data_IF_962689454933
#
_entry.id   IF_962689454933
#
_cell.length_a   1.000
_cell.length_b   1.000
_cell.length_c   1.000
_cell.angle_alpha   90.00
_cell.angle_beta   90.00
_cell.angle_gamma   90.00
#
_symmetry.space_group_name_H-M   'P 1'
#
loop_
_entity.id
_entity.type
_entity.pdbx_description
1 polymer ?
#
# COMPACT_ATOMS: atom_id res chain seq x y z
N UNK A 1 -45.83 -14.82 21.57
CA UNK A 1 -45.19 -13.92 22.70
C UNK A 1 -44.36 -15.46 23.61
N UNK A 2 -43.18 -15.06 23.56
CA UNK A 2 -42.33 -14.13 23.92
C UNK A 2 -41.09 -14.24 23.17
N UNK A 3 -40.71 -12.65 22.21
CA UNK A 3 -39.52 -12.88 21.37
C UNK A 3 -38.11 -13.13 22.61
N UNK A 4 -37.03 -13.20 22.00
CA UNK A 4 -36.04 -13.33 23.42
C UNK A 4 -34.81 -12.71 21.70
N UNK A 5 -34.36 -11.22 21.70
CA UNK A 5 -33.61 -10.26 21.08
C UNK A 5 -32.17 -10.83 21.49
N UNK A 6 -30.94 -11.75 20.69
CA UNK A 6 -29.52 -12.23 20.71
C UNK A 6 -29.27 -10.40 20.55
N UNK A 7 -29.22 -9.58 21.50
CA UNK A 7 -27.96 -8.55 21.66
C UNK A 7 -26.74 -9.12 20.78
N UNK A 8 -26.42 -8.37 19.60
CA UNK A 8 -24.91 -8.41 19.24
C UNK A 8 -23.96 -7.42 20.11
N UNK A 9 -23.04 -7.65 20.77
CA UNK A 9 -22.50 -6.64 20.90
C UNK A 9 -21.84 -5.70 20.25
N UNK A 10 -22.43 -4.50 20.48
CA UNK A 10 -21.72 -3.30 19.32
C UNK A 10 -20.44 -3.02 19.99
N UNK A 11 -19.50 -3.03 18.89
CA UNK A 11 -18.40 -2.53 19.34
C UNK A 11 -18.05 -1.10 19.63
N UNK A 12 -17.18 -1.01 20.52
CA UNK A 12 -17.10 0.15 21.57
C UNK A 12 -16.05 0.74 20.58
N UNK A 13 -16.21 2.26 20.43
CA UNK A 13 -15.40 3.04 19.91
C UNK A 13 -14.17 3.02 20.48
N UNK A 14 -12.81 2.79 20.10
CA UNK A 14 -11.38 3.56 20.56
C UNK A 14 -11.52 4.45 22.20
N UNK A 15 -11.12 3.23 23.14
CA UNK A 15 -10.06 4.29 23.68
C UNK A 15 -8.79 5.23 23.25
N UNK A 16 -8.46 6.46 23.53
CA UNK A 16 -7.37 6.83 23.07
C UNK A 16 -6.23 5.86 23.40
N UNK A 17 -5.03 5.89 22.25
CA UNK A 17 -4.35 5.12 22.28
C UNK A 17 -3.49 6.11 23.93
N UNK A 18 -2.83 4.76 24.84
CA UNK A 18 -1.62 5.27 25.98
C UNK A 18 -0.79 5.65 25.62
N UNK A 19 0.04 6.66 26.27
CA UNK A 19 0.89 7.42 25.95
C UNK A 19 2.57 6.57 24.73
N UNK A 20 2.50 5.60 26.20
CA UNK A 20 3.43 4.78 25.38
C UNK A 20 3.35 4.23 24.28
N UNK A 21 2.27 3.95 24.14
CA UNK A 21 1.35 3.32 22.65
C UNK A 21 1.94 4.60 21.17
N UNK A 22 1.68 6.36 21.78
CA UNK A 22 1.54 6.97 20.84
C UNK A 22 3.06 7.54 20.66
N UNK A 23 3.51 7.22 22.05
CA UNK A 23 5.59 7.69 21.86
C UNK A 23 5.91 5.96 20.81
N UNK A 24 5.67 5.09 20.94
CA UNK A 24 5.85 4.08 19.95
C UNK A 24 6.02 4.17 18.30
N UNK A 25 4.47 4.86 18.43
CA UNK A 25 3.89 4.90 16.65
C UNK A 25 4.57 6.47 16.16
N UNK A 26 4.71 7.20 17.34
CA UNK A 26 5.86 8.43 16.57
C UNK A 26 6.66 8.24 16.44
N UNK A 27 7.61 7.23 17.39
CA UNK A 27 9.01 7.16 16.92
C UNK A 27 9.17 6.28 15.35
N UNK A 28 8.02 5.24 14.90
CA UNK A 28 8.21 4.09 14.31
C UNK A 28 7.95 5.40 12.65
N UNK A 29 7.11 6.14 12.69
CA UNK A 29 6.51 7.26 11.92
C UNK A 29 7.85 7.98 11.40
N UNK A 30 8.34 8.83 12.36
CA UNK A 30 9.81 9.32 12.29
C UNK A 30 11.00 8.94 11.71
N UNK A 31 11.30 7.43 12.12
CA UNK A 31 12.26 6.62 11.66
C UNK A 31 12.17 6.55 10.45
N UNK A 32 10.63 6.18 9.73
CA UNK A 32 10.39 5.18 8.93
C UNK A 32 10.26 6.84 7.44
N UNK A 33 10.21 7.91 7.96
CA UNK A 33 10.18 9.03 7.30
C UNK A 33 11.21 9.56 6.54
N UNK A 34 12.77 9.28 7.54
CA UNK A 34 13.62 9.55 7.23
C UNK A 34 14.37 8.94 5.60
N UNK A 35 13.17 8.20 5.01
CA UNK A 35 13.44 6.96 3.74
C UNK A 35 12.89 8.27 2.64
N UNK A 36 11.85 8.94 2.99
CA UNK A 36 11.56 9.94 1.95
C UNK A 36 11.88 11.09 2.00
N UNK A 37 13.23 11.54 3.29
CA UNK A 37 14.12 13.03 3.12
C UNK A 37 15.20 12.53 2.44
N UNK A 38 15.87 10.87 2.61
CA UNK A 38 17.18 10.88 2.00
C UNK A 38 17.10 10.23 0.79
N UNK A 39 15.86 9.31 0.27
CA UNK A 39 15.81 8.41 -0.93
C UNK A 39 15.50 9.07 -1.81
N UNK A 40 15.44 10.60 -2.16
CA UNK A 40 14.64 11.29 -2.99
C UNK A 40 15.09 12.30 -3.66
N UNK A 41 15.05 12.39 -5.15
CA UNK A 41 15.85 13.37 -5.93
C UNK A 41 15.29 14.85 -5.41
N UNK A 42 16.20 15.73 -5.22
CA UNK A 42 15.51 16.76 -4.98
C UNK A 42 14.82 17.58 -6.06
N UNK A 43 15.56 17.31 -6.96
CA UNK A 43 15.46 18.10 -8.51
C UNK A 43 14.30 18.00 -9.14
N UNK A 44 13.42 16.66 -9.03
CA UNK A 44 12.55 15.97 -9.69
C UNK A 44 11.53 15.38 -8.65
N UNK A 45 11.84 15.41 -7.58
CA UNK A 45 10.65 14.55 -6.68
C UNK A 45 10.86 12.91 -6.91
N UNK A 46 11.59 12.70 -7.44
CA UNK A 46 11.47 11.27 -7.68
C UNK A 46 12.30 10.36 -6.72
N UNK A 47 10.99 9.47 -6.39
CA UNK A 47 11.65 8.53 -4.89
C UNK A 47 12.21 7.11 -5.46
N UNK A 48 13.83 6.83 -4.14
CA UNK A 48 14.05 5.52 -5.13
C UNK A 48 13.32 4.31 -4.46
N UNK A 49 13.39 3.43 -5.11
CA UNK A 49 13.01 1.96 -4.89
C UNK A 49 13.22 1.42 -3.86
N UNK A 50 14.32 1.47 -3.74
CA UNK A 50 14.72 0.62 -2.70
C UNK A 50 16.35 0.66 -2.41
N UNK A 51 16.91 1.03 -1.11
CA UNK A 51 18.01 1.40 -0.52
C UNK A 51 19.26 0.67 -1.42
N UNK A 52 19.70 0.10 -2.45
CA UNK A 52 20.64 -0.69 -3.34
C UNK A 52 21.47 -0.43 -4.00
N UNK A 53 22.19 1.26 -3.22
CA UNK A 53 22.59 2.22 -3.57
C UNK A 53 22.90 3.26 -4.99
N UNK A 54 23.63 3.87 -5.35
CA UNK A 54 22.87 5.40 -6.24
C UNK A 54 22.43 4.79 -7.34
N UNK A 55 22.84 3.61 -8.52
CA UNK A 55 22.28 3.39 -8.99
C UNK A 55 21.11 2.41 -9.32
N UNK A 56 19.94 2.72 -8.37
CA UNK A 56 18.63 1.75 -8.54
C UNK A 56 17.96 2.84 -8.92
N UNK A 57 16.85 2.42 -9.56
CA UNK A 57 15.64 3.34 -9.90
C UNK A 57 14.43 3.97 -9.17
N UNK A 58 14.06 4.86 -9.41
CA UNK A 58 13.00 5.55 -9.15
C UNK A 58 11.99 4.73 -8.79
N UNK A 59 10.93 4.14 -8.08
CA UNK A 59 9.73 3.77 -8.33
C UNK A 59 8.82 4.54 -7.89
N UNK A 60 7.38 5.10 -9.08
CA UNK A 60 6.54 6.01 -9.18
C UNK A 60 5.64 5.59 -7.89
N UNK A 61 5.41 4.46 -7.49
CA UNK A 61 4.89 3.57 -6.29
C UNK A 61 5.35 4.40 -4.83
N UNK A 62 6.51 4.32 -4.77
CA UNK A 62 7.16 5.16 -4.04
C UNK A 62 7.18 6.98 -3.64
N UNK A 63 6.93 7.65 -5.31
CA UNK A 63 6.69 8.77 -4.94
C UNK A 63 5.51 8.59 -4.47
N UNK A 64 4.09 8.44 -4.86
CA UNK A 64 3.16 8.23 -4.53
C UNK A 64 2.92 8.60 -2.93
N UNK A 65 3.90 7.32 -2.55
CA UNK A 65 3.65 7.20 -1.02
C UNK A 65 4.08 8.69 -0.28
N UNK A 66 5.65 9.06 -0.73
CA UNK A 66 5.84 10.21 -0.31
C UNK A 66 5.10 11.27 -0.42
N UNK A 67 4.36 11.72 -1.58
CA UNK A 67 3.59 13.17 -1.56
C UNK A 67 2.27 12.75 -0.43
N UNK A 68 1.77 11.52 -0.38
CA UNK A 68 1.00 11.45 0.99
C UNK A 68 1.37 11.48 2.27
N UNK A 69 2.73 10.76 2.35
CA UNK A 69 3.61 10.98 3.75
C UNK A 69 4.23 12.75 4.53
N UNK A 70 4.45 13.52 3.06
CA UNK A 70 5.05 15.08 3.28
C UNK A 70 3.92 15.68 4.25
N UNK A 71 2.52 15.52 4.12
CA UNK A 71 1.80 16.17 4.67
C UNK A 71 1.57 15.42 6.11
N UNK A 72 1.76 14.06 6.64
CA UNK A 72 1.97 13.96 7.60
C UNK A 72 3.05 14.47 8.49
N UNK A 73 4.23 14.43 7.84
CA UNK A 73 5.32 14.81 8.29
C UNK A 73 5.31 16.47 8.88
N UNK A 74 4.63 17.40 8.02
CA UNK A 74 4.14 18.63 8.43
C UNK A 74 3.16 18.73 9.51
N UNK A 75 2.06 17.51 9.68
CA UNK A 75 1.33 17.95 10.86
C UNK A 75 2.18 17.07 12.17
N UNK A 76 2.93 16.23 11.71
CA UNK A 76 3.60 15.91 13.14
C UNK A 76 4.91 16.39 13.57
N UNK A 77 5.34 17.70 12.67
CA UNK A 77 6.29 18.13 13.17
C UNK A 77 7.81 17.54 12.63
N UNK A 78 7.37 16.72 11.55
CA UNK A 78 9.30 16.09 11.37
C UNK A 78 9.67 17.13 9.94
N UNK A 79 8.30 17.59 9.66
CA UNK A 79 9.14 18.56 8.11
C UNK A 79 8.68 19.83 8.21
N UNK A 80 9.12 20.68 7.60
CA UNK A 80 8.22 22.03 7.27
C UNK A 80 7.48 22.06 6.25
N UNK A 81 6.53 22.76 6.50
CA UNK A 81 5.21 22.85 5.78
C UNK A 81 6.21 23.53 4.19
N UNK A 82 7.05 24.38 4.31
CA UNK A 82 7.92 25.41 3.16
C UNK A 82 8.44 24.06 2.38
N UNK A 83 9.37 23.14 3.16
CA UNK A 83 10.29 22.28 2.25
C UNK A 83 9.41 21.09 1.52
N UNK A 84 7.94 20.72 2.50
CA UNK A 84 7.27 19.63 2.11
C UNK A 84 6.15 20.45 0.80
N UNK A 85 6.14 21.41 0.97
CA UNK A 85 5.54 22.67 -0.51
C UNK A 85 6.79 22.62 -1.88
N UNK A 86 7.77 22.49 -1.55
CA UNK A 86 9.28 22.72 -2.65
C UNK A 86 9.20 21.11 -3.07
N UNK A 87 9.25 20.40 -2.22
CA UNK A 87 9.40 18.54 -2.53
C UNK A 87 8.03 18.17 -3.67
N UNK A 88 6.80 18.62 -3.38
CA UNK A 88 5.75 18.33 -3.81
C UNK A 88 5.45 19.00 -5.38
N UNK A 89 5.24 20.45 -5.09
CA UNK A 89 6.22 20.91 -7.04
C UNK A 89 7.43 20.61 -7.38
N UNK A 90 8.36 20.05 -6.81
CA UNK A 90 9.75 19.27 -7.93
C UNK A 90 8.90 18.01 -8.25
N UNK A 91 8.11 17.07 -7.70
CA UNK A 91 7.37 16.21 -8.11
C UNK A 91 6.73 16.60 -9.16
N UNK A 92 5.48 17.36 -8.71
CA UNK A 92 4.04 17.38 -9.91
C UNK A 92 4.96 18.45 -11.21
N UNK A 93 5.72 19.23 -10.92
CA UNK A 93 6.48 19.55 -12.24
C UNK A 93 7.19 18.68 -13.14
N UNK A 94 7.83 18.03 -12.47
CA UNK A 94 8.18 17.29 -13.27
C UNK A 94 7.40 16.23 -14.46
N UNK A 95 6.23 15.38 -13.45
CA UNK A 95 5.17 14.57 -13.86
C UNK A 95 4.49 15.19 -14.86
N UNK A 96 4.35 16.48 -14.86
CA UNK A 96 2.81 17.31 -15.36
C UNK A 96 3.96 17.45 -17.11
N UNK A 97 5.36 18.27 -16.70
CA UNK A 97 5.99 18.46 -18.00
C UNK A 97 6.93 17.52 -18.85
N UNK A 98 6.97 15.84 -17.78
CA UNK A 98 7.61 15.07 -18.52
C UNK A 98 6.82 14.26 -20.19
N UNK A 99 7.62 13.78 -20.70
CA UNK A 99 7.75 13.07 -21.60
C UNK A 99 6.24 11.74 -21.66
N UNK A 100 5.55 11.95 -22.94
CA UNK A 100 4.23 11.30 -22.93
C UNK A 100 4.38 10.30 -24.18
N UNK A 101 5.02 9.74 -24.73
CA UNK A 101 5.38 8.78 -26.10
C UNK A 101 5.41 7.46 -26.28
N UNK A 102 5.20 6.72 -27.05
CA UNK A 102 5.94 5.59 -27.23
C UNK A 102 7.15 5.59 -27.17
N UNK A 103 7.80 6.25 -27.15
CA UNK A 103 9.67 6.52 -26.77
C UNK A 103 9.88 5.29 -25.64
N UNK A 104 11.08 4.27 -25.96
CA UNK A 104 11.26 3.67 -24.86
C UNK A 104 12.05 3.91 -24.15
N UNK A 105 12.24 5.09 -24.09
CA UNK A 105 12.96 6.44 -22.89
C UNK A 105 12.48 7.38 -22.28
N UNK A 106 11.04 7.81 -22.77
CA UNK A 106 9.72 8.70 -22.35
C UNK A 106 9.56 8.50 -21.04
N UNK A 107 9.38 9.22 -20.35
CA UNK A 107 8.56 9.05 -18.62
C UNK A 107 7.32 7.93 -18.80
N UNK A 108 6.13 8.43 -19.65
CA UNK A 108 5.42 7.68 -19.67
C UNK A 108 4.36 7.61 -20.93
N UNK A 109 3.59 7.34 -21.00
CA UNK A 109 2.18 7.09 -22.03
C UNK A 109 1.14 7.38 -21.85
N UNK A 110 -0.04 7.79 -22.69
CA UNK A 110 -1.54 8.09 -22.13
C UNK A 110 -1.61 8.28 -20.46
N UNK A 111 -0.98 9.13 -19.95
CA UNK A 111 -0.70 9.34 -18.69
C UNK A 111 -0.59 8.76 -17.58
N UNK A 112 -0.13 6.95 -18.22
CA UNK A 112 0.80 6.11 -17.34
C UNK A 112 2.32 6.39 -17.49
N UNK A 113 2.60 6.49 -15.97
CA UNK A 113 4.18 6.15 -15.96
C UNK A 113 4.75 4.50 -15.63
N UNK A 114 5.69 4.75 -16.41
CA UNK A 114 6.76 3.11 -16.71
C UNK A 114 7.09 3.09 -14.63
N UNK A 115 6.83 1.70 -14.39
CA UNK A 115 7.01 1.24 -12.92
C UNK A 115 8.49 1.90 -12.35
N UNK A 116 9.46 2.07 -13.04
CA UNK A 116 10.45 2.01 -12.82
C UNK A 116 11.18 3.18 -13.61
N UNK A 117 11.46 4.27 -13.10
CA UNK A 117 12.09 5.78 -13.92
C UNK A 117 13.62 5.35 -13.33
N UNK A 118 14.81 6.19 -14.18
CA UNK A 118 16.06 6.86 -13.89
C UNK A 118 15.74 7.74 -13.08
N UNK A 119 16.60 7.60 -11.65
CA UNK A 119 16.65 9.03 -10.93
C UNK A 119 16.77 10.39 -11.29
N UNK A 120 17.77 10.27 -12.05
CA UNK A 120 18.15 11.97 -12.77
C UNK A 120 17.19 12.53 -13.39
N UNK A 121 17.15 11.52 -15.23
CA UNK A 121 16.68 11.49 -16.32
C UNK A 121 15.05 11.04 -16.48
N UNK A 122 14.62 10.70 -15.39
CA UNK A 122 13.44 10.37 -15.22
C UNK A 122 12.60 9.26 -16.30
N UNK A 123 13.84 9.19 -17.13
CA UNK A 123 13.53 8.00 -18.67
C UNK A 123 13.17 6.75 -17.84
N UNK A 124 12.30 5.43 -18.67
CA UNK A 124 12.00 4.36 -18.19
C UNK A 124 13.38 3.49 -17.94
N UNK A 125 12.82 2.57 -16.82
CA UNK A 125 14.54 2.23 -16.48
C UNK A 125 13.85 0.09 -16.00
N UNK A 126 14.73 -0.61 -16.54
CA UNK A 126 14.82 -1.86 -16.06
C UNK A 126 14.04 -2.66 -17.09
N UNK A 127 13.49 -1.77 -18.72
CA UNK A 127 12.91 -2.13 -19.65
C UNK A 127 11.54 -2.92 -18.89
N UNK A 128 11.08 -1.96 -17.82
CA UNK A 128 9.70 -2.34 -17.25
C UNK A 128 8.41 -1.55 -17.78
N UNK A 129 7.08 -2.11 -17.61
CA UNK A 129 5.78 -1.91 -18.19
C UNK A 129 5.62 -0.25 -17.41
N UNK A 130 4.87 0.17 -18.88
CA UNK A 130 3.57 1.10 -18.18
C UNK A 130 2.79 0.90 -16.63
N UNK A 131 2.83 1.25 -15.56
CA UNK A 131 2.48 0.10 -15.00
C UNK A 131 1.15 0.88 -14.17
N UNK A 132 -0.39 0.46 -14.34
CA UNK A 132 -1.98 1.04 -13.68
C UNK A 132 -1.80 0.94 -12.86
N UNK A 133 -1.33 -0.22 -11.61
CA UNK A 133 -1.44 0.19 -10.22
C UNK A 133 -0.28 0.82 -10.06
N UNK A 134 0.99 1.51 -10.05
CA UNK A 134 1.18 2.17 -9.80
C UNK A 134 1.05 3.48 -10.31
N UNK A 135 0.77 3.51 -11.50
CA UNK A 135 0.71 4.80 -11.55
C UNK A 135 -0.77 5.60 -10.64
N UNK A 136 -1.82 4.38 -10.32
CA UNK A 136 -2.67 4.79 -9.26
C UNK A 136 -2.31 5.23 -8.13
N UNK A 137 -1.52 4.35 -7.15
CA UNK A 137 -0.90 4.38 -6.10
C UNK A 137 -0.23 5.92 -5.93
N UNK A 138 0.59 6.43 -7.13
CA UNK A 138 1.27 7.59 -7.58
C UNK A 138 0.22 8.90 -7.60
N UNK A 139 -0.98 8.95 -8.54
CA UNK A 139 -2.09 9.40 -8.54
C UNK A 139 -2.86 9.79 -7.15
N UNK A 140 -2.87 8.23 -6.46
CA UNK A 140 -3.38 8.63 -5.30
C UNK A 140 -2.51 9.61 -4.44
N UNK A 141 -1.43 9.59 -3.97
CA UNK A 141 -0.52 10.67 -3.36
C UNK A 141 -0.69 11.89 -3.58
N UNK A 142 -0.62 12.32 -5.09
CA UNK A 142 -0.89 13.37 -5.78
C UNK A 142 -2.13 14.42 -5.17
N UNK A 143 -3.38 13.15 -5.06
CA UNK A 143 -4.57 13.60 -4.46
C UNK A 143 -4.67 14.16 -3.04
N UNK A 144 -4.06 13.41 -2.15
CA UNK A 144 -3.61 13.65 -1.22
C UNK A 144 -3.25 15.35 -0.79
N UNK A 145 -1.73 15.18 -1.29
CA UNK A 145 -1.26 16.50 -1.79
C UNK A 145 -2.19 17.38 -2.27
N UNK A 146 -2.84 18.01 -3.01
CA UNK A 146 -3.71 18.74 -3.97
C UNK A 146 -5.15 18.92 -2.67
N UNK A 147 -5.79 17.81 -1.81
CA UNK A 147 -6.29 18.10 -0.56
C UNK A 147 -5.83 18.49 0.66
N UNK A 148 -4.60 18.69 0.79
CA UNK A 148 -3.75 19.42 2.06
C UNK A 148 -3.55 20.54 1.29
N UNK A 149 -3.35 20.77 0.37
CA UNK A 149 -2.30 22.27 0.17
C UNK A 149 -3.34 23.18 -0.17
N UNK A 150 -4.22 23.82 0.15
CA UNK A 150 -5.54 24.29 0.22
C UNK A 150 -5.14 25.76 0.51
N UNK A 151 -3.87 26.45 0.52
CA UNK A 151 -3.92 27.89 1.08
C UNK A 151 -4.05 28.65 -0.50
N UNK A 152 -3.84 29.96 -0.25
CA UNK A 152 -4.05 31.07 -1.55
C UNK A 152 -2.63 31.48 -1.79
N UNK A 153 -1.78 30.72 -1.75
CA UNK A 153 -0.19 31.18 -2.04
C UNK A 153 -0.70 30.33 -3.74
N UNK A 154 0.48 31.06 -4.70
CA UNK A 154 0.79 31.08 -5.96
C UNK A 154 1.33 28.81 -5.97
N UNK A 155 1.93 29.28 -4.86
CA UNK A 155 2.82 27.57 -4.69
C UNK A 155 1.43 26.41 -4.95
N UNK A 156 0.69 26.86 -3.51
CA UNK A 156 -0.86 25.70 -3.03
C UNK A 156 -1.55 25.91 -4.71
N UNK A 157 -1.51 26.78 -5.14
CA UNK A 157 -2.57 26.50 -6.11
C UNK A 157 -1.80 26.05 -7.18
N UNK A 158 -0.64 26.26 -7.79
CA UNK A 158 -0.15 25.42 -8.90
C UNK A 158 -0.04 23.72 -8.61
N UNK A 159 0.21 23.52 -6.89
CA UNK A 159 -0.27 22.55 -6.96
C UNK A 159 -1.54 21.53 -6.95
N UNK A 160 -2.84 22.52 -6.75
CA UNK A 160 -3.70 22.02 -7.44
C UNK A 160 -4.11 21.92 -8.78
N UNK A 161 -3.52 22.80 -9.03
CA UNK A 161 -3.85 22.78 -11.15
C UNK A 161 -2.85 21.57 -11.46
N UNK A 162 -1.60 21.82 -11.35
CA UNK A 162 -1.07 19.92 -11.78
C UNK A 162 -1.30 18.88 -11.45
N UNK A 163 -2.06 18.96 -9.98
CA UNK A 163 -2.88 17.84 -9.58
C UNK A 163 -3.88 17.09 -10.11
N UNK A 164 -4.34 18.14 -10.00
CA UNK A 164 -5.77 17.96 -11.32
C UNK A 164 -5.21 17.74 -12.83
N UNK A 165 -4.47 18.37 -13.31
CA UNK A 165 -4.00 18.02 -14.39
C UNK A 165 -3.67 16.54 -15.02
N UNK A 166 -2.36 16.49 -13.48
CA UNK A 166 -2.40 14.83 -13.54
C UNK A 166 -3.17 13.61 -13.58
N UNK A 167 -4.13 14.00 -12.62
CA UNK A 167 -5.33 12.90 -12.89
C UNK A 167 -6.18 12.83 -13.91
N UNK A 168 -6.41 14.11 -14.67
CA UNK A 168 -7.34 14.14 -15.76
C UNK A 168 -6.46 13.76 -17.04
N UNK A 169 -5.37 13.32 -17.17
CA UNK A 169 -4.47 12.91 -18.05
C UNK A 169 -4.28 11.68 -18.32
N UNK A 170 -4.76 10.44 -17.30
CA UNK A 170 -4.60 9.51 -17.01
C UNK A 170 -5.87 8.47 -17.52
N UNK A 171 -5.29 8.18 -19.30
CA UNK A 171 -6.41 7.31 -20.34
C UNK A 171 -6.88 5.94 -19.54
N UNK A 172 -7.81 6.14 -18.70
CA UNK A 172 -8.03 4.72 -17.83
C UNK A 172 -9.05 3.65 -19.17
N UNK A 173 -9.29 4.35 -20.62
CA UNK A 173 -10.05 3.81 -21.12
C UNK A 173 -9.05 2.80 -21.96
N UNK A 174 -8.26 3.33 -21.98
CA UNK A 174 -6.90 3.18 -22.93
C UNK A 174 -6.67 1.84 -22.12
N UNK A 175 -5.70 1.72 -20.59
CA UNK A 175 -5.69 0.74 -20.07
C UNK A 175 -6.81 -0.61 -20.07
N UNK A 176 -7.78 -0.10 -20.20
CA UNK A 176 -9.46 -1.50 -20.33
C UNK A 176 -8.94 -2.29 -21.11
N UNK A 177 -8.34 -1.92 -22.95
CA UNK A 177 -8.41 -2.45 -23.58
C UNK A 177 -9.75 -2.97 -23.87
N UNK A 178 -9.29 -4.52 -23.77
CA UNK A 178 -10.96 -5.89 -24.43
C UNK A 178 -10.66 -6.48 -23.14
N UNK A 179 -11.79 -6.87 -23.09
CA UNK A 179 -12.89 -7.77 -21.84
C UNK A 179 -13.09 -6.90 -20.43
N UNK A 180 -13.39 -5.82 -20.78
CA UNK A 180 -14.24 -5.21 -19.48
C UNK A 180 -12.70 -4.54 -18.16
N UNK A 181 -12.01 -5.39 -18.18
CA UNK A 181 -10.51 -5.67 -17.18
C UNK A 181 -9.99 -4.54 -17.64
N UNK A 182 -9.40 -3.73 -16.60
CA UNK A 182 -8.02 -3.16 -16.50
C UNK A 182 -6.58 -4.23 -16.77
N UNK A 183 -5.87 -3.77 -18.21
CA UNK A 183 -4.47 -4.39 -17.65
C UNK A 183 -3.41 -4.07 -16.72
N UNK A 184 -2.71 -5.05 -16.70
CA UNK A 184 -1.58 -4.64 -15.48
C UNK A 184 -0.48 -3.34 -16.23
N UNK A 185 -0.33 -3.59 -17.32
CA UNK A 185 0.85 -2.18 -17.75
C UNK A 185 0.55 -2.82 -19.39
N UNK A 186 1.50 -2.05 -19.93
CA UNK A 186 1.94 -2.00 -21.56
C UNK A 186 3.49 -1.71 -21.54
N UNK A 187 4.04 -1.85 -22.63
CA UNK A 187 5.49 -1.67 -23.08
C UNK A 187 5.70 -1.38 -24.85
N UNK A 188 6.56 -0.14 -24.80
CA UNK A 188 6.84 0.07 -26.23
C UNK A 188 7.94 -1.06 -27.05
N UNK A 189 7.19 -1.31 -28.05
CA UNK A 189 6.94 -2.30 -29.08
C UNK A 189 6.58 -3.67 -28.54
N UNK A 190 5.60 -4.06 -27.51
CA UNK A 190 5.51 -5.19 -26.70
C UNK A 190 3.84 -5.16 -27.13
N UNK A 191 3.64 -3.96 -26.95
CA UNK A 191 2.25 -3.39 -26.44
C UNK A 191 2.02 -4.09 -24.96
N UNK A 192 0.49 -4.09 -25.13
CA UNK A 192 -0.56 -4.67 -23.85
C UNK A 192 0.53 -5.85 -23.09
N UNK A 193 0.75 -6.00 -21.87
CA UNK A 193 0.82 -7.28 -20.83
C UNK A 193 -0.60 -8.30 -21.23
N UNK A 194 -0.09 -9.79 -20.41
CA UNK A 194 -1.39 -10.57 -21.11
C UNK A 194 -1.97 -10.56 -19.82
N UNK A 195 -1.97 -9.77 -18.36
CA UNK A 195 -2.32 -10.61 -17.37
C UNK A 195 -3.31 -8.86 -16.87
N UNK A 196 -4.64 -8.92 -16.64
CA UNK A 196 -5.76 -8.13 -16.07
C UNK A 196 -5.94 -8.39 -14.34
N UNK A 197 -6.34 -7.63 -13.78
CA UNK A 197 -7.07 -7.25 -12.82
C UNK A 197 -7.90 -8.00 -12.14
N UNK A 198 -7.82 -9.41 -11.88
CA UNK A 198 -9.04 -10.44 -11.17
C UNK A 198 -9.46 -9.86 -9.85
N UNK A 199 -10.12 -9.70 -9.27
CA UNK A 199 -10.32 -9.01 -8.02
C UNK A 199 -10.52 -10.97 -7.12
N UNK A 200 -10.45 -10.60 -5.69
CA UNK A 200 -10.04 -9.54 -5.04
C UNK A 200 -8.00 -9.51 -4.84
N UNK A 201 -7.83 -8.50 -4.97
CA UNK A 201 -6.30 -8.09 -5.09
C UNK A 201 -6.16 -6.37 -4.84
N UNK A 202 -4.84 -5.88 -5.02
CA UNK A 202 -4.82 -4.28 -4.51
C UNK A 202 -5.25 -3.49 -5.20
N UNK A 203 -5.90 -3.65 -6.37
CA UNK A 203 -6.05 -2.98 -7.40
C UNK A 203 -7.53 -2.13 -7.21
N UNK A 204 -8.20 -1.92 -5.56
CA UNK A 204 -9.67 -1.42 -5.50
C UNK A 204 -9.25 -0.04 -5.83
N UNK A 205 -8.08 0.96 -5.52
CA UNK A 205 -8.09 1.98 -5.63
C UNK A 205 -7.91 2.31 -7.30
N UNK A 206 -7.38 1.28 -7.82
CA UNK A 206 -7.30 1.56 -9.42
C UNK A 206 -8.45 2.07 -10.07
N UNK A 207 -9.29 1.07 -9.46
CA UNK A 207 -10.57 0.51 -10.41
C UNK A 207 -11.36 2.18 -10.10
N UNK A 208 -11.78 2.86 -8.46
CA UNK A 208 -12.30 3.70 -7.75
C UNK A 208 -11.67 5.31 -8.62
N UNK A 209 -10.64 4.95 -8.78
CA UNK A 209 -9.74 6.27 -9.23
C UNK A 209 -10.18 6.41 -10.85
N UNK A 210 -10.10 5.32 -11.71
CA UNK A 210 -10.62 4.98 -13.14
C UNK A 210 -12.10 5.56 -13.30
N UNK A 211 -13.16 4.96 -12.41
CA UNK A 211 -14.11 5.27 -12.35
C UNK A 211 -14.58 6.59 -11.88
N UNK A 212 -13.61 6.93 -11.26
CA UNK A 212 -13.83 8.99 -10.54
C UNK A 212 -13.69 9.49 -11.90
N UNK A 213 -12.63 9.02 -12.89
CA UNK A 213 -11.95 10.03 -14.06
C UNK A 213 -12.85 10.85 -14.71
N UNK A 214 -13.59 12.22 -14.91
CA UNK A 214 -13.79 13.12 -15.39
C UNK A 214 -13.45 13.19 -16.58
N UNK A 215 -12.72 12.43 -17.09
CA UNK A 215 -11.81 12.57 -18.70
C UNK A 215 -11.80 11.55 -19.30
N UNK A 216 -11.57 10.09 -19.14
CA UNK A 216 -11.57 9.14 -19.00
C UNK A 216 -11.85 7.95 -18.39
N UNK A 217 -13.23 8.10 -18.36
CA UNK A 217 -13.60 7.22 -16.74
C UNK A 217 -13.76 5.69 -17.45
N UNK A 218 -13.45 4.48 -16.82
CA UNK A 218 -14.33 3.42 -17.26
C UNK A 218 -15.55 3.17 -16.91
N UNK A 219 -16.48 2.54 -17.40
CA UNK A 219 -17.53 2.22 -17.05
C UNK A 219 -17.78 1.23 -16.14
N UNK A 220 -18.92 1.12 -15.02
CA UNK A 220 -19.27 0.16 -14.19
C UNK A 220 -19.32 -1.18 -14.22
N UNK A 221 -19.33 -1.68 -15.35
CA UNK A 221 -19.20 -3.14 -15.93
C UNK A 221 -17.54 -3.39 -16.16
N UNK A 222 -16.71 -2.54 -15.90
CA UNK A 222 -15.09 -3.00 -15.68
C UNK A 222 -15.09 -3.42 -14.01
N UNK A 223 -15.83 -2.60 -13.44
CA UNK A 223 -15.63 -3.02 -11.96
C UNK A 223 -16.28 -4.61 -11.58
N UNK A 224 -17.71 -4.13 -11.95
CA UNK A 224 -18.20 -5.46 -11.67
C UNK A 224 -17.47 -7.03 -12.01
N UNK A 225 -16.82 -6.74 -13.17
CA UNK A 225 -16.01 -7.97 -14.01
C UNK A 225 -15.11 -8.18 -13.12
N UNK A 226 -14.11 -7.15 -12.58
CA UNK A 226 -13.06 -7.24 -11.94
C UNK A 226 -13.83 -8.33 -10.21
N UNK A 227 -14.70 -7.98 -9.81
CA UNK A 227 -14.96 -8.12 -8.38
C UNK A 227 -16.54 -9.40 -8.71
N UNK A 228 -16.46 -9.92 -9.74
CA UNK A 228 -16.97 -10.92 -9.74
C UNK A 228 -15.80 -12.35 -9.76
N UNK A 229 -14.41 -11.82 -9.71
CA UNK A 229 -13.69 -12.92 -9.76
C UNK A 229 -13.47 -13.25 -8.07
N UNK A 230 -14.27 -12.33 -7.12
CA UNK A 230 -14.05 -12.86 -5.53
C UNK A 230 -14.21 -14.02 -4.78
N UNK A 231 -12.91 -14.37 -4.19
CA UNK A 231 -13.22 -15.73 -3.29
C UNK A 231 -13.43 -15.35 -1.73
N UNK A 232 -14.78 -16.12 -1.81
CA UNK A 232 -14.79 -15.69 -0.09
C UNK A 232 -14.48 -17.54 0.64
N UNK A 233 -13.83 -17.56 1.39
CA UNK A 233 -13.39 -18.32 2.07
C UNK A 233 -13.57 -18.36 3.66
N UNK A 234 -14.28 -19.05 4.55
CA UNK A 234 -13.59 -19.53 5.96
C UNK A 234 -12.45 -20.33 6.26
N UNK A 235 -11.85 -19.34 7.36
CA UNK A 235 -10.44 -20.13 7.31
C UNK A 235 -10.19 -19.75 9.44
N UNK A 236 -10.03 -20.85 9.71
CA UNK A 236 -10.06 -20.49 11.26
C UNK A 236 -10.94 -20.31 11.94
N UNK A 237 -12.33 -20.62 11.18
CA UNK A 237 -13.83 -19.96 11.54
C UNK A 237 -14.37 -18.79 10.92
N UNK A 238 -13.31 -17.99 10.70
CA UNK A 238 -13.34 -16.77 10.55
C UNK A 238 -14.09 -16.72 8.60
N UNK A 239 -15.00 -16.55 8.42
CA UNK A 239 -15.14 -16.21 7.33
C UNK A 239 -14.98 -14.58 6.75
N UNK A 240 -14.43 -14.31 5.34
CA UNK A 240 -13.65 -13.15 4.39
C UNK A 240 -13.29 -12.96 3.39
N UNK A 241 -13.60 -12.24 2.94
CA UNK A 241 -12.75 -12.07 0.93
C UNK A 241 -11.60 -12.29 1.18
N UNK A 242 -11.24 -13.59 0.16
CA UNK A 242 -9.85 -13.98 0.51
C UNK A 242 -8.86 -13.11 -0.59
N UNK A 243 -7.75 -13.28 0.43
CA UNK A 243 -6.26 -12.42 -0.79
C UNK A 243 -5.38 -12.96 0.21
N UNK A 244 -4.59 -14.06 -0.34
CA UNK A 244 -3.38 -14.28 0.48
C UNK A 244 -2.53 -13.70 1.33
N UNK A 245 -1.62 -12.87 0.81
CA UNK A 245 -0.48 -11.55 0.75
C UNK A 245 -1.13 -10.38 1.25
N UNK A 246 -0.89 -9.79 2.52
CA UNK A 246 -1.40 -8.99 3.49
C UNK A 246 -1.41 -7.84 2.52
N UNK A 247 -0.81 -7.44 2.27
CA UNK A 247 -0.89 -6.01 1.33
C UNK A 247 -1.88 -5.81 0.77
N UNK A 248 -2.60 -6.84 0.10
CA UNK A 248 -3.77 -6.66 -1.08
C UNK A 248 -4.74 -6.09 0.26
N UNK A 249 -4.98 -6.16 1.69
CA UNK A 249 -6.22 -5.76 2.52
C UNK A 249 -5.79 -4.36 2.81
N UNK A 250 -4.64 -3.80 2.19
CA UNK A 250 -3.87 -2.88 3.08
C UNK A 250 -3.52 -1.95 2.12
N UNK A 251 -2.88 -2.16 0.89
CA UNK A 251 -2.53 -1.16 -0.50
C UNK A 251 -3.49 0.13 -0.53
N UNK A 252 -4.58 -0.14 -1.19
CA UNK A 252 -5.67 0.76 -1.56
C UNK A 252 -6.38 1.50 -0.29
N UNK A 253 -6.34 0.51 1.21
CA UNK A 253 -6.82 1.29 1.93
C UNK A 253 -6.13 2.10 2.98
N UNK A 254 -4.82 2.63 2.71
CA UNK A 254 -3.54 3.36 3.47
C UNK A 254 -4.69 5.04 2.65
N UNK A 255 -5.15 5.23 1.39
CA UNK A 255 -6.15 6.50 1.09
C UNK A 255 -7.24 5.71 1.00
N UNK A 256 -7.64 5.02 1.29
CA UNK A 256 -9.29 4.53 1.25
C UNK A 256 -9.87 4.50 2.46
N UNK A 257 -10.64 5.28 3.47
CA UNK A 257 -11.77 5.08 4.19
C UNK A 257 -12.64 3.55 4.24
N UNK A 258 -12.45 2.85 4.57
CA UNK A 258 -13.91 1.80 4.11
C UNK A 258 -14.85 1.64 5.16
N UNK A 259 -14.47 2.42 5.93
CA UNK A 259 -15.85 1.87 7.43
C UNK A 259 -17.13 2.59 6.74
N UNK A 260 -18.05 1.29 6.89
CA UNK A 260 -19.32 1.77 6.92
C UNK A 260 -19.89 2.00 5.39
N UNK A 261 -18.59 1.49 4.50
CA UNK A 261 -19.24 1.89 3.31
C UNK A 261 -19.08 0.43 2.34
N UNK A 262 -20.34 0.00 1.39
CA UNK A 262 -19.83 -1.49 1.14
C UNK A 262 -20.57 -0.97 -0.39
N UNK A 263 -19.90 -1.87 -1.36
CA UNK A 263 -20.50 -2.84 -2.26
C UNK A 263 -20.96 -3.68 -2.42
N UNK A 264 -21.26 -4.13 -4.14
CA UNK A 264 -22.35 -5.50 -3.50
C UNK A 264 -22.15 -6.29 -3.05
N UNK A 265 -20.99 -6.77 -3.13
CA UNK A 265 -20.23 -8.04 -2.85
C UNK A 265 -20.21 -8.00 -1.25
N UNK A 266 -19.63 -6.58 -0.50
CA UNK A 266 -19.24 -6.60 0.75
C UNK A 266 -20.92 -6.61 1.48
N UNK A 267 -21.99 -6.25 0.87
CA UNK A 267 -23.53 -6.09 1.09
C UNK A 267 -23.53 -7.23 0.81
N UNK A 268 -23.44 -8.29 0.61
CA UNK A 268 -24.35 -9.59 0.01
C UNK A 268 -23.42 -10.36 1.26
N UNK A 269 -22.34 -9.92 2.38
CA UNK A 269 -22.14 -10.66 3.23
C UNK A 269 -21.77 -9.90 4.69
N UNK A 270 -22.70 -8.68 4.48
CA UNK A 270 -23.31 -7.98 5.76
C UNK A 270 -21.12 -7.58 6.44
N UNK A 271 -20.52 -7.31 5.26
CA UNK A 271 -19.89 -6.67 5.88
C UNK A 271 -19.01 -5.29 5.37
N UNK A 272 -17.80 -4.58 5.40
CA UNK A 272 -17.45 -3.83 4.73
C UNK A 272 -16.00 -3.97 4.68
N UNK A 273 -15.21 -3.45 3.70
CA UNK A 273 -13.72 -3.81 3.77
C UNK A 273 -13.23 -3.43 4.66
N UNK A 274 -13.23 -2.78 5.66
CA UNK A 274 -12.39 -2.49 6.86
C UNK A 274 -12.67 -3.31 7.87
N UNK A 275 -13.59 -4.30 8.38
CA UNK A 275 -13.84 -4.98 8.86
C UNK A 275 -13.46 -6.52 8.16
N UNK A 276 -13.49 -6.61 6.56
CA UNK A 276 -12.90 -7.73 5.79
C UNK A 276 -11.01 -7.61 6.46
N UNK A 277 -10.61 -6.39 6.55
CA UNK A 277 -9.04 -6.46 6.43
C UNK A 277 -9.06 -7.20 7.92
N UNK A 278 -9.74 -6.61 8.68
CA UNK A 278 -9.66 -7.25 10.22
C UNK A 278 -9.60 -8.59 10.37
N UNK A 279 -10.01 -9.16 10.07
CA UNK A 279 -10.53 -10.62 9.71
C UNK A 279 -9.12 -11.11 8.56
N UNK A 280 -8.75 -10.47 7.60
CA UNK A 280 -7.62 -10.93 6.71
C UNK A 280 -6.28 -10.69 7.94
N UNK A 281 -6.60 -9.75 9.32
CA UNK A 281 -5.06 -9.67 9.77
C UNK A 281 -5.21 -10.72 11.41
N UNK A 282 -6.41 -10.73 11.84
CA UNK A 282 -6.53 -12.00 12.24
C UNK A 282 -6.32 -13.38 12.28
N UNK A 283 -6.74 -13.82 10.84
CA UNK A 283 -5.96 -15.25 9.97
C UNK A 283 -4.64 -15.23 9.98
N UNK A 284 -3.90 -13.99 9.48
CA UNK A 284 -2.51 -14.34 9.33
C UNK A 284 -2.08 -14.46 10.51
N UNK A 285 -2.24 -13.89 11.77
CA UNK A 285 -1.40 -13.54 13.07
C UNK A 285 -2.35 -15.33 13.87
N UNK A 286 -3.51 -15.94 13.74
CA UNK A 286 -3.59 -17.18 13.78
C UNK A 286 -2.56 -18.43 12.80
N UNK A 287 -2.95 -18.05 11.70
CA UNK A 287 -2.16 -18.81 10.49
C UNK A 287 -0.54 -19.06 11.35
N UNK A 288 -0.23 -17.96 12.03
CA UNK A 288 1.59 -18.44 12.51
C UNK A 288 1.17 -18.75 13.73
N UNK A 289 -0.05 -18.42 14.80
CA UNK A 289 0.00 -19.46 15.49
C UNK A 289 -0.30 -21.07 16.05
N UNK A 290 -0.92 -21.40 14.83
CA UNK A 290 -0.74 -22.55 14.20
C UNK A 290 0.01 -23.28 13.78
N UNK A 291 0.96 -22.32 13.21
CA UNK A 291 2.45 -22.72 12.05
C UNK A 291 2.17 -24.13 11.16
N UNK A 292 1.24 -23.69 10.69
CA UNK A 292 1.57 -25.51 10.22
C UNK A 292 2.53 -26.01 9.28
N UNK A 293 3.64 -25.34 9.19
CA UNK A 293 4.85 -25.45 8.28
C UNK A 293 5.74 -25.66 9.76
N UNK A 294 5.91 -25.60 10.80
CA UNK A 294 6.73 -25.44 11.54
C UNK A 294 7.74 -24.38 11.48
N UNK A 295 7.53 -23.41 11.51
CA UNK A 295 8.81 -22.84 11.48
C UNK A 295 9.54 -22.24 13.14
N UNK A 296 10.39 -21.82 13.01
CA UNK A 296 10.88 -21.43 14.74
C UNK A 296 10.34 -19.90 14.85
N UNK A 297 9.46 -19.72 16.04
CA UNK A 297 8.97 -18.71 16.36
C UNK A 297 8.12 -17.84 16.28
N UNK A 298 7.38 -18.90 15.16
CA UNK A 298 5.93 -18.17 14.43
C UNK A 298 5.16 -18.40 16.02
N UNK A 299 4.71 -17.16 16.18
CA UNK A 299 3.69 -17.27 17.27
C UNK A 299 2.38 -15.91 16.96
N UNK A 300 1.88 -15.30 18.15
CA UNK A 300 1.27 -14.13 18.00
C UNK A 300 1.76 -13.03 18.17
N UNK A 301 3.47 -12.87 18.49
CA UNK A 301 4.51 -11.83 18.28
C UNK A 301 5.05 -11.75 17.05
N UNK A 302 5.25 -13.02 16.09
CA UNK A 302 5.98 -13.22 14.76
C UNK A 302 5.17 -13.57 13.74
N UNK A 303 4.38 -12.71 13.06
CA UNK A 303 3.35 -13.15 12.30
C UNK A 303 3.84 -11.57 11.33
N UNK A 304 3.23 -11.78 9.87
CA UNK A 304 3.31 -10.34 8.83
C UNK A 304 3.64 -10.93 7.52
N UNK A 305 2.60 -12.20 7.11
CA UNK A 305 3.12 -12.69 5.77
C UNK A 305 2.70 -11.93 4.79
N UNK A 306 3.54 -11.25 3.70
CA UNK A 306 3.08 -10.59 2.86
C UNK A 306 3.93 -10.14 1.20
N UNK A 307 4.29 -9.66 0.49
CA UNK A 307 5.29 -9.37 -0.42
C UNK A 307 6.17 -8.41 0.59
N UNK A 308 7.99 -9.17 0.27
CA UNK A 308 8.83 -8.42 0.91
C UNK A 308 9.88 -9.63 0.44
N UNK A 309 11.12 -8.74 0.16
CA UNK A 309 12.54 -8.92 -0.37
C UNK A 309 12.46 -10.42 0.91
N UNK A 310 13.70 -11.83 0.27
CA UNK A 310 13.45 -12.64 0.82
C UNK A 310 15.04 -13.39 0.98
N UNK A 311 15.56 -14.38 1.53
CA UNK A 311 17.23 -15.00 1.65
C UNK A 311 17.21 -15.50 0.42
N UNK A 312 16.39 -15.63 -0.69
CA UNK A 312 16.41 -16.75 -1.70
C UNK A 312 16.74 -16.11 -3.27
N UNK A 313 17.39 -16.80 -4.38
CA UNK A 313 16.59 -18.62 -4.21
C UNK A 313 17.44 -18.81 -4.18
N UNK A 314 16.96 -19.75 -3.43
CA UNK A 314 17.58 -20.97 -2.91
C UNK A 314 16.51 -22.16 -2.29
N UNK A 315 17.38 -23.57 -2.02
CA UNK A 315 16.61 -24.93 -1.38
C UNK A 315 17.96 -24.72 -0.22
N UNK A 316 17.63 -25.15 1.14
CA UNK A 316 18.52 -25.80 2.18
C UNK A 316 18.01 -26.73 2.99
N UNK A 317 18.51 -27.45 3.51
CA UNK A 317 17.91 -28.79 4.77
C UNK A 317 18.35 -27.86 5.85
N UNK A 318 17.41 -27.49 6.61
CA UNK A 318 17.00 -26.83 7.82
C UNK A 318 16.32 -27.44 8.57
N UNK A 319 16.74 -28.41 9.87
CA UNK A 319 16.05 -29.22 11.08
C UNK A 319 15.95 -30.38 10.42
N UNK A 320 16.77 -31.19 9.33
CA UNK A 320 16.58 -32.10 8.27
C UNK A 320 14.97 -31.84 7.59
N UNK A 321 14.53 -30.94 7.56
CA UNK A 321 13.68 -30.41 6.32
C UNK A 321 14.17 -29.40 5.09
N UNK A 322 13.75 -29.84 4.06
CA UNK A 322 13.89 -29.17 2.96
C UNK A 322 12.97 -28.19 2.53
N UNK A 323 13.74 -26.87 2.48
CA UNK A 323 13.27 -25.92 2.39
C UNK A 323 13.33 -24.90 1.24
N UNK A 324 12.40 -24.29 0.58
CA UNK A 324 12.77 -23.74 -0.62
C UNK A 324 12.06 -22.09 -0.28
N UNK A 325 13.50 -21.37 -0.34
CA UNK A 325 13.74 -19.55 -0.05
C UNK A 325 13.44 -19.13 -1.51
N UNK A 326 12.78 -18.04 -1.56
CA UNK A 326 12.62 -16.81 -2.57
C UNK A 326 13.25 -15.42 -2.33
N UNK A 327 14.00 -15.21 -3.17
CA UNK A 327 13.52 -13.53 -3.25
C UNK A 327 12.90 -12.32 -3.09
N UNK A 328 12.21 -11.45 -3.71
CA UNK A 328 11.47 -10.75 -3.47
C UNK A 328 9.95 -11.25 -4.26
N UNK A 329 9.03 -11.82 -3.38
CA UNK A 329 7.82 -12.57 -3.70
C UNK A 329 6.75 -12.08 -2.90
N UNK A 330 5.26 -12.53 -3.69
CA UNK A 330 4.03 -11.98 -3.03
C UNK A 330 4.05 -12.96 -1.87
N UNK A 331 4.62 -13.42 -0.76
CA UNK A 331 4.00 -14.32 0.53
C UNK A 331 2.89 -14.13 0.70
N UNK A 332 2.02 -15.24 0.99
CA UNK A 332 0.59 -15.00 1.68
C UNK A 332 0.10 -16.68 2.04
N UNK A 333 -0.55 -16.45 2.79
CA UNK A 333 -0.83 -17.24 3.70
C UNK A 333 -2.91 -18.02 3.90
N UNK A 334 -2.91 -18.84 3.88
CA UNK A 334 -2.61 -20.19 4.19
C UNK A 334 -2.36 -20.93 3.11
N UNK A 335 -2.78 -20.26 1.65
CA UNK A 335 -2.29 -21.45 0.32
C UNK A 335 -1.67 -20.89 -0.42
N UNK A 336 -0.99 -19.89 -0.20
CA UNK A 336 0.34 -18.65 -1.02
C UNK A 336 1.88 -19.39 -0.34
N UNK A 337 2.45 -18.62 -0.68
CA UNK A 337 4.21 -18.78 -0.39
C UNK A 337 4.38 -18.77 1.10
N UNK A 338 4.87 -19.47 1.56
CA UNK A 338 5.12 -19.32 3.08
C UNK A 338 6.73 -20.00 3.28
N UNK A 339 7.93 -19.06 3.12
CA UNK A 339 9.28 -19.58 3.36
C UNK A 339 9.71 -19.22 4.69
N UNK A 340 9.05 -18.81 5.82
CA UNK A 340 9.71 -18.63 7.15
C UNK A 340 10.11 -17.19 6.90
N UNK A 341 9.54 -16.30 6.58
CA UNK A 341 9.83 -14.91 5.75
C UNK A 341 8.85 -13.80 6.30
N UNK A 342 9.02 -12.84 7.62
CA UNK A 342 7.81 -12.27 7.52
C UNK A 342 8.32 -11.02 7.45
N UNK A 343 7.55 -10.15 7.46
CA UNK A 343 7.64 -9.09 6.90
C UNK A 343 6.60 -7.59 8.03
N UNK A 344 7.80 -7.13 9.03
CA UNK A 344 7.05 -6.25 9.98
C UNK A 344 6.53 -5.34 9.19
N UNK A 345 6.44 -4.66 8.42
CA UNK A 345 5.77 -3.06 8.15
C UNK A 345 4.45 -3.73 7.90
N UNK A 346 4.17 -5.05 6.92
CA UNK A 346 2.56 -5.53 7.02
C UNK A 346 1.09 -5.48 7.83
N UNK A 347 2.46 -6.04 9.36
CA UNK A 347 2.03 -5.90 10.75
C UNK A 347 1.87 -4.28 10.93
N UNK A 348 2.43 -3.78 10.62
CA UNK A 348 2.06 -1.74 11.01
C UNK A 348 1.10 -1.30 10.00
N UNK A 349 0.99 -1.63 8.96
CA UNK A 349 -0.18 -1.49 7.81
C UNK A 349 -1.22 -1.89 8.26
N UNK A 350 -1.26 -2.86 9.33
CA UNK A 350 -2.83 -3.52 9.50
C UNK A 350 -2.99 -3.10 10.84
N UNK A 351 -2.71 -2.11 11.90
CA UNK A 351 -2.92 -1.39 13.13
C UNK A 351 -3.98 -0.63 13.25
N UNK A 352 -4.52 -0.13 12.14
CA UNK A 352 -5.84 0.62 12.28
C UNK A 352 -7.48 -0.29 12.30
N UNK A 353 -7.26 -2.04 11.79
CA UNK A 353 -8.11 -2.83 11.80
C UNK A 353 -7.86 -3.68 12.91
N UNK A 354 -6.96 -3.76 13.04
CA UNK A 354 -6.75 -4.84 14.73
C UNK A 354 -5.77 -4.61 15.64
N UNK A 355 -5.54 -3.29 16.08
CA UNK A 355 -4.20 -2.69 17.15
C UNK A 355 -4.34 -3.63 18.18
N UNK A 356 -5.09 -4.45 19.11
CA UNK A 356 -4.97 -5.01 19.72
C UNK A 356 -4.38 -6.48 19.35
N UNK A 357 -3.56 -6.83 18.36
CA UNK A 357 -2.93 -7.57 18.15
C UNK A 357 -1.39 -6.88 17.30
N UNK A 358 -1.50 -6.03 16.92
CA UNK A 358 -0.96 -5.45 16.08
C UNK A 358 0.20 -4.35 16.93
N UNK A 359 -0.77 -3.97 18.08
CA UNK A 359 0.21 -3.09 18.96
C UNK A 359 1.26 -3.71 19.53
N UNK A 360 0.99 -5.01 20.24
CA UNK A 360 1.99 -5.75 21.03
C UNK A 360 3.18 -6.38 19.78
N UNK A 361 2.57 -6.66 18.96
CA UNK A 361 3.25 -7.39 18.08
C UNK A 361 4.47 -5.88 17.50
N UNK A 362 4.10 -5.04 17.52
CA UNK A 362 5.04 -3.49 16.74
C UNK A 362 6.05 -3.52 17.89
N UNK A 363 5.63 -3.54 19.12
CA UNK A 363 6.37 -3.24 20.33
C UNK A 363 7.66 -4.19 20.50
N UNK A 364 6.92 -5.53 20.02
CA UNK A 364 8.09 -6.78 19.99
C UNK A 364 8.89 -6.68 19.15
N UNK A 365 8.45 -6.09 17.97
CA UNK A 365 9.31 -5.93 16.44
C UNK A 365 10.44 -4.63 17.03
N UNK A 366 10.31 -4.15 17.66
CA UNK A 366 11.21 -2.85 17.80
C UNK A 366 11.85 -3.21 18.84
N UNK A 367 11.42 -4.16 20.04
CA UNK A 367 12.65 -4.82 20.89
C UNK A 367 13.27 -5.83 20.85
N UNK A 368 13.46 -6.21 19.35
CA UNK A 368 14.29 -7.59 18.74
C UNK A 368 15.41 -6.40 18.19
N UNK A 369 16.63 -6.87 18.72
CA UNK A 369 17.77 -7.57 18.07
C UNK A 369 17.94 -7.86 16.79
N UNK A 370 17.99 -7.47 16.15
CA UNK A 370 18.07 -7.48 14.01
C UNK A 370 19.13 -7.11 13.70
N UNK A 371 20.18 -7.01 14.58
CA UNK A 371 21.67 -6.50 14.20
C UNK A 371 21.32 -5.38 13.12
N UNK A 372 20.62 -4.39 13.00
CA UNK A 372 20.76 -3.55 12.34
C UNK A 372 21.25 -1.90 12.95
N UNK A 373 21.58 -1.56 11.57
CA UNK A 373 21.51 0.07 11.31
C UNK A 373 20.21 0.61 11.43
N UNK A 374 19.10 0.92 12.55
CA UNK A 374 18.31 1.58 13.05
C UNK A 374 17.56 2.69 11.90
N UNK A 375 18.70 3.18 11.43
CA UNK A 375 18.03 4.01 10.07
C UNK A 375 16.93 3.97 9.33
N UNK A 376 15.75 4.73 9.34
CA UNK A 376 15.01 4.73 8.22
C UNK A 376 13.72 3.21 9.23
N UNK A 377 13.97 3.12 10.66
CA UNK A 377 12.79 2.34 10.94
C UNK A 377 13.03 1.01 10.43
N UNK A 378 11.54 0.40 11.03
CA UNK A 378 11.67 -1.49 10.84
C UNK A 378 12.67 -2.08 9.36
N UNK A 379 13.03 -2.96 9.09
CA UNK A 379 13.36 -3.60 8.47
C UNK A 379 12.61 -4.24 7.49
N UNK A 380 12.25 -4.58 5.88
CA UNK A 380 11.10 -4.65 5.29
C UNK A 380 10.63 -6.27 5.63
N UNK A 381 11.89 -6.81 6.10
CA UNK A 381 11.76 -8.61 5.86
C UNK A 381 13.02 -9.04 6.87
N UNK A 382 12.43 -10.39 7.43
CA UNK A 382 13.40 -11.08 8.27
C UNK A 382 12.79 -12.40 7.89
N UNK A 383 14.06 -13.23 7.99
CA UNK A 383 13.66 -14.91 8.30
C UNK A 383 13.50 -15.09 9.58
N UNK A 384 13.05 -16.41 10.14
CA UNK A 384 12.64 -16.66 11.31
C UNK A 384 14.00 -17.86 10.87
N UNK A 385 13.93 -18.80 10.00
CA UNK A 385 14.41 -19.87 9.68
C UNK A 385 15.59 -19.84 8.73
N UNK A 386 16.05 -18.95 7.96
CA UNK A 386 16.91 -19.04 7.44
C UNK A 386 18.58 -18.02 8.12
N UNK A 387 19.52 -18.47 8.21
CA UNK A 387 20.47 -18.10 8.90
C UNK A 387 21.93 -17.63 7.85
N UNK A 388 22.38 -16.76 8.15
CA UNK A 388 23.96 -15.92 7.55
C UNK A 388 24.82 -16.82 7.94
N UNK A 389 26.28 -16.85 6.88
CA UNK A 389 26.93 -17.68 7.63
C UNK A 389 27.25 -18.76 8.51
N UNK A 390 28.70 -19.47 8.56
CA UNK A 390 29.21 -20.29 9.78
C UNK A 390 28.60 -20.20 11.35
N UNK A 391 28.35 -18.62 11.29
CA UNK A 391 27.73 -17.86 12.98
C UNK A 391 26.60 -17.78 13.25
N UNK A 392 25.52 -18.37 12.31
CA UNK A 392 24.34 -18.49 13.24
C UNK A 392 23.44 -17.17 13.06
N UNK A 393 24.00 -16.14 12.08
CA UNK A 393 22.93 -14.92 12.10
C UNK A 393 21.81 -15.01 11.31
N UNK A 394 20.54 -14.49 11.61
CA UNK A 394 19.43 -14.66 11.62
C UNK A 394 19.56 -13.56 10.00
N UNK A 395 18.83 -14.12 8.94
CA UNK A 395 18.93 -13.15 7.50
C UNK A 395 17.75 -12.24 7.63
N UNK A 396 18.06 -10.48 7.51
CA UNK A 396 17.22 -9.77 7.39
C UNK A 396 17.72 -9.05 5.63
N UNK A 397 16.58 -8.59 6.15
CA UNK A 397 17.02 -7.85 4.76
C UNK A 397 18.00 -6.36 4.47
N UNK A 398 18.82 -6.30 3.17
CA UNK A 398 19.76 -5.43 3.75
C UNK A 398 19.42 -4.29 3.15
N UNK A 399 18.16 -4.37 2.06
CA UNK A 399 17.50 -3.11 1.56
C UNK A 399 16.72 -2.20 2.74
N UNK A 400 16.12 -1.12 2.16
CA UNK A 400 14.54 -0.64 2.88
C UNK A 400 13.80 -0.56 1.24
N UNK A 401 12.59 -0.50 1.07
CA UNK A 401 11.67 0.19 0.33
C UNK A 401 11.10 0.96 0.34
N UNK A 402 10.38 1.90 -0.48
CA UNK A 402 9.90 3.21 -0.35
C UNK A 402 8.03 2.72 -0.07
N UNK A 403 8.14 1.84 -0.66
CA UNK A 403 6.38 0.77 -0.95
C UNK A 403 6.03 -0.07 0.67
N UNK A 404 7.10 -0.25 1.32
CA UNK A 404 6.92 -0.67 2.83
C UNK A 404 6.83 0.49 3.84
N UNK A 405 7.58 1.69 4.05
CA UNK A 405 7.99 2.48 4.75
C UNK A 405 6.78 3.33 4.72
N UNK A 406 5.87 3.38 3.20
CA UNK A 406 4.71 4.55 2.90
C UNK A 406 3.60 3.85 4.43
N UNK A 407 3.18 2.72 3.73
CA UNK A 407 2.49 2.10 4.25
C UNK A 407 1.91 2.36 6.08
N UNK A 408 3.61 1.98 6.78
CA UNK A 408 3.49 1.58 7.87
C UNK A 408 3.24 3.25 8.31
N UNK A 409 3.80 4.16 8.16
CA UNK A 409 3.12 5.41 8.24
C UNK A 409 2.38 6.18 8.45
N UNK A 410 1.92 5.85 7.06
CA UNK A 410 0.55 6.11 6.72
C UNK A 410 -0.34 5.56 7.59
N UNK A 411 -0.83 4.28 7.30
CA UNK A 411 -1.87 3.60 8.73
C UNK A 411 -1.31 3.95 10.02
N UNK A 412 -0.17 4.35 10.76
CA UNK A 412 -0.17 4.73 11.77
C UNK A 412 -0.44 6.14 12.19
N UNK A 413 -0.61 6.71 11.12
CA UNK A 413 -1.20 7.81 11.32
C UNK A 413 -2.87 8.28 10.84
N UNK A 414 -3.42 7.54 10.29
CA UNK A 414 -4.92 7.34 9.97
C UNK A 414 -5.18 6.13 11.91
N UNK A 415 -4.54 5.61 12.12
CA UNK A 415 -5.19 5.19 13.44
C UNK A 415 -4.87 6.20 14.42
N UNK A 416 -3.99 6.75 14.42
CA UNK A 416 -3.73 7.97 15.73
C UNK A 416 -4.35 9.33 15.25
N UNK A 417 -5.05 9.43 14.30
CA UNK A 417 -5.24 10.98 14.04
C UNK A 417 -6.10 11.16 12.57
N UNK A 418 -6.62 9.81 11.98
CA UNK A 418 -7.64 9.46 10.92
C UNK A 418 -7.35 10.58 9.85
N UNK A 419 -5.85 10.87 9.58
CA UNK A 419 -5.69 12.22 8.53
C UNK A 419 -5.91 12.02 7.44
N UNK A 420 -5.40 11.39 6.49
CA UNK A 420 -5.36 10.89 5.30
C UNK A 420 -6.83 10.52 5.34
N UNK A 421 -7.14 9.59 5.81
CA UNK A 421 -8.73 9.08 5.58
C UNK A 421 -9.94 10.35 5.49
N UNK A 422 -9.63 11.66 6.77
CA UNK A 422 -10.43 12.42 6.53
C UNK A 422 -10.23 13.74 5.53
N UNK A 423 -8.87 13.70 4.57
CA UNK A 423 -8.48 14.08 3.31
C UNK A 423 -9.75 13.71 2.32
N UNK A 424 -8.95 12.18 2.32
CA UNK A 424 -9.54 11.57 0.75
C UNK A 424 -11.40 10.92 1.32
N UNK A 425 -11.57 11.26 2.00
CA UNK A 425 -13.05 10.92 2.23
C UNK A 425 -14.12 12.66 1.51
N UNK A 426 -12.93 13.72 1.03
CA UNK A 426 -13.47 14.55 0.91
C UNK A 426 -12.85 15.10 -0.24
N UNK A 427 -12.26 13.76 -1.64
CA UNK A 427 -11.98 14.24 -2.29
C UNK A 427 -13.16 13.62 -3.44
N UNK A 428 -13.42 14.75 -4.14
CA UNK A 428 -14.37 14.70 -5.43
C UNK A 428 -14.32 13.09 -6.24
N UNK A 429 -13.73 12.73 -6.70
CA UNK A 429 -12.87 12.00 -7.62
C UNK A 429 -13.20 10.92 -7.12
N UNK A 430 -12.56 10.48 -6.19
CA UNK A 430 -12.73 9.22 -5.24
C UNK A 430 -14.05 9.00 -4.60
N UNK A 431 -14.98 10.17 -4.15
CA UNK A 431 -16.37 9.84 -4.33
C UNK A 431 -17.23 9.44 -5.25
N UNK A 432 -16.90 10.15 -6.21
CA UNK A 432 -17.11 9.65 -7.44
C UNK A 432 -17.13 8.53 -7.87
N UNK A 433 -15.80 7.78 -8.46
CA UNK A 433 -15.61 6.69 -8.14
C UNK A 433 -15.95 5.49 -7.37
N UNK A 434 -16.55 5.75 -5.91
CA UNK A 434 -17.36 4.88 -4.99
C UNK A 434 -17.96 4.76 -5.15
N UNK A 435 -19.32 5.95 -5.96
CA UNK A 435 -20.53 5.52 -6.20
C UNK A 435 -20.25 4.82 -7.32
N UNK A 436 -19.76 5.01 -8.35
CA UNK A 436 -20.15 4.60 -9.86
C UNK A 436 -19.77 3.30 -9.61
N UNK A 437 -19.00 3.06 -8.48
CA UNK A 437 -18.48 1.13 -8.41
C UNK A 437 -19.67 0.77 -8.10
N UNK A 438 -21.10 1.43 -7.44
CA UNK A 438 -22.07 0.79 -5.93
C UNK A 438 -21.47 1.04 -4.95
N UNK A 439 -21.25 1.66 -4.36
CA UNK A 439 -20.87 1.98 -2.96
C UNK A 439 -21.88 3.05 -2.35
N UNK A 440 -22.22 2.46 -1.00
CA UNK A 440 -23.36 3.18 -0.39
C UNK A 440 -22.72 3.42 1.09
N UNK A 441 -23.51 3.65 2.12
CA UNK A 441 -23.75 3.51 3.57
C UNK A 441 -22.64 4.96 4.21
N UNK A 442 -22.32 4.34 5.22
CA UNK A 442 -21.24 5.64 6.12
C UNK A 442 -20.99 6.98 6.00
N UNK A 443 -19.78 7.50 5.98
CA UNK A 443 -19.44 8.32 5.28
C UNK A 443 -19.64 8.96 3.98
N UNK A 444 -19.72 7.98 2.96
CA UNK A 444 -19.93 8.67 1.37
C UNK A 444 -21.47 8.94 1.53
N UNK A 445 -22.47 8.96 2.27
CA UNK A 445 -23.56 9.37 1.79
C UNK A 445 -23.98 11.02 2.66
N UNK A 446 -23.05 11.45 3.64
CA UNK A 446 -23.10 13.36 4.10
C UNK A 446 -21.92 13.86 2.72
N UNK A 447 -22.40 14.48 2.56
CA UNK A 447 -22.11 15.68 1.34
C UNK A 447 -20.71 16.10 1.27
#
# INVERSE_FOLDING_TARGET
MRSNPRSNPRSNPSSEPADAERELLTALQRASFDYFVTEVNPANGLVRDKTAGAGWPASIAATGMALTCYPIAVERGFMPRAEALARTLATLRFFAASEQSESPTATGYKGFYYHFLDMGTGARARDCELSSIDTALLIAGVLVAVAYFTGDSDDEQEIRTLGDLLYRRVDWQWMRRRKRLLCHGWKPGKGFLRWHWEGYDEALILYLLALGSPTYPIERDSYDAWAASYEWKTIYGIEYLYAGPLFIHQMSHVWLDTRGIRDQAMRAHDLDYFENSRRATLVQQRYAIENPLGFPDYDALHWGISACDGPGPGTRKIGGVQRKFYDYIARGVPYGPDDGTLAPWAVAASLPFAPEIVLPTIAHHQAMDLHEDRACGFKPSYSTVFHRGRGGVRWVSPYHFGIDKGPAIIMADNYLHDFVWRLMRGNAYLRTGLQRAGFDGGWLQSP
#
